data_IF_787572684383
#
_entry.id   IF_787572684383
#
_cell.length_a   1.000
_cell.length_b   1.000
_cell.length_c   1.000
_cell.angle_alpha   90.00
_cell.angle_beta   90.00
_cell.angle_gamma   90.00
#
_symmetry.space_group_name_H-M   'P 1'
#
loop_
_entity.id
_entity.type
_entity.pdbx_description
1 polymer ?
#
# COMPACT_ATOMS: atom_id res chain seq x y z
N UNK A 1 -19.62 6.68 26.07
CA UNK A 1 -19.03 6.26 25.28
C UNK A 1 -18.45 6.64 24.05
N UNK A 2 -17.35 7.65 24.01
CA UNK A 2 -17.05 8.39 22.64
C UNK A 2 -16.71 7.55 21.29
N UNK A 3 -17.43 7.04 20.75
CA UNK A 3 -16.31 6.64 19.34
C UNK A 3 -15.93 7.45 18.43
N UNK A 4 -14.43 7.28 19.17
CA UNK A 4 -13.46 8.08 18.09
C UNK A 4 -13.22 7.60 16.69
N UNK A 5 -13.92 8.04 15.79
CA UNK A 5 -13.15 7.40 14.77
C UNK A 5 -11.99 7.36 14.27
N UNK A 6 -11.33 6.07 14.60
CA UNK A 6 -10.03 5.52 13.98
C UNK A 6 -9.72 6.48 12.40
N UNK A 7 -8.75 7.13 12.12
CA UNK A 7 -8.00 7.54 10.80
C UNK A 7 -9.02 6.46 9.96
N UNK A 8 -9.73 6.70 9.06
CA UNK A 8 -10.15 5.60 7.67
C UNK A 8 -9.13 5.12 7.11
N UNK A 9 -8.14 5.88 6.61
CA UNK A 9 -6.86 5.38 5.96
C UNK A 9 -5.84 3.98 6.78
N UNK A 10 -5.75 3.97 8.08
CA UNK A 10 -5.08 3.18 8.72
C UNK A 10 -5.72 2.03 8.90
N UNK A 11 -4.77 1.10 9.16
CA UNK A 11 -5.30 -0.39 10.03
C UNK A 11 -5.76 -0.35 10.99
N UNK A 12 -6.80 -0.58 11.57
CA UNK A 12 -7.42 -1.13 12.52
C UNK A 12 -6.54 -1.44 14.31
N UNK A 13 -5.62 -2.00 13.49
CA UNK A 13 -4.07 -2.72 14.37
C UNK A 13 -2.99 -1.81 15.12
N UNK A 14 -3.16 -0.58 14.26
CA UNK A 14 -2.93 0.48 13.86
C UNK A 14 -2.59 1.38 15.89
N UNK A 15 -1.57 1.24 16.58
CA UNK A 15 -1.49 2.11 18.17
C UNK A 15 -2.47 3.00 17.90
N UNK A 16 -3.17 3.52 19.39
CA UNK A 16 -3.87 4.61 18.99
C UNK A 16 -2.99 5.92 19.10
N UNK A 17 -3.20 6.98 18.79
CA UNK A 17 -2.73 8.07 19.26
C UNK A 17 -3.00 8.49 20.72
N UNK A 18 -2.45 9.56 21.05
CA UNK A 18 -2.66 9.72 22.55
C UNK A 18 -2.17 11.18 22.57
N UNK A 19 -3.23 12.32 22.74
CA UNK A 19 -2.26 13.34 22.72
C UNK A 19 -2.26 14.94 21.17
N UNK A 20 -1.90 15.55 21.19
CA UNK A 20 -0.84 16.36 19.81
C UNK A 20 -0.09 15.66 19.28
N UNK A 21 -0.19 15.72 17.91
CA UNK A 21 0.90 15.15 17.16
C UNK A 21 1.47 16.30 17.08
N UNK A 22 3.00 15.85 16.48
CA UNK A 22 3.77 17.28 16.67
C UNK A 22 4.22 17.52 14.86
N UNK A 23 4.56 16.14 14.35
CA UNK A 23 5.02 16.27 13.09
C UNK A 23 3.78 15.50 12.40
N UNK A 24 3.98 15.49 11.01
CA UNK A 24 3.23 14.86 9.70
C UNK A 24 4.65 14.63 8.65
N UNK A 25 4.70 13.21 8.15
CA UNK A 25 5.50 12.88 7.58
C UNK A 25 5.02 12.49 5.80
N UNK A 26 5.68 13.44 4.85
CA UNK A 26 5.18 13.90 3.39
C UNK A 26 6.61 12.80 2.68
N UNK A 27 5.91 12.05 2.14
CA UNK A 27 6.38 11.00 0.94
C UNK A 27 6.56 12.11 -0.09
N UNK A 28 8.21 12.47 -0.94
CA UNK A 28 7.72 13.54 -1.80
C UNK A 28 8.34 12.76 -2.96
N UNK A 29 7.78 13.21 -4.15
CA UNK A 29 8.37 12.57 -5.64
C UNK A 29 9.34 13.90 -5.89
N UNK A 30 10.56 13.49 -6.61
CA UNK A 30 11.84 13.96 -7.28
C UNK A 30 11.09 14.27 -8.66
N UNK A 31 10.82 15.57 -9.31
CA UNK A 31 10.64 16.27 -10.43
C UNK A 31 11.86 16.56 -11.36
N UNK A 32 12.00 15.92 -12.83
CA UNK A 32 13.26 16.24 -13.57
C UNK A 32 12.90 17.45 -13.54
N UNK A 33 14.54 18.50 -13.97
CA UNK A 33 14.64 19.59 -13.70
C UNK A 33 14.18 20.40 -12.60
N UNK A 34 13.61 20.09 -11.07
CA UNK A 34 13.25 20.91 -9.69
C UNK A 34 14.14 20.08 -8.87
N UNK A 35 14.41 20.96 -8.91
CA UNK A 35 15.85 20.68 -7.51
C UNK A 35 16.48 20.40 -7.32
N UNK A 36 16.65 19.44 -6.51
CA UNK A 36 17.98 18.28 -6.73
C UNK A 36 16.95 16.82 -7.22
N UNK A 37 16.22 16.88 -7.94
CA UNK A 37 15.31 15.52 -8.57
C UNK A 37 15.26 14.19 -7.99
N UNK A 38 15.20 14.52 -6.40
CA UNK A 38 15.65 12.96 -5.56
C UNK A 38 14.08 12.89 -5.11
N UNK A 39 13.67 11.90 -4.70
CA UNK A 39 12.09 11.59 -3.94
C UNK A 39 13.26 11.56 -2.50
N UNK A 40 12.05 11.91 -1.30
CA UNK A 40 12.73 12.46 0.33
C UNK A 40 11.50 12.20 1.21
N UNK A 41 11.92 11.71 2.16
CA UNK A 41 10.69 12.13 3.17
C UNK A 41 11.22 13.49 4.13
N UNK A 42 9.85 14.09 3.40
CA UNK A 42 9.72 15.79 4.41
C UNK A 42 9.31 15.78 5.69
N UNK A 43 9.53 16.41 6.75
CA UNK A 43 9.13 16.51 7.89
C UNK A 43 8.38 17.58 8.65
N UNK A 44 7.47 18.36 8.97
CA UNK A 44 6.75 19.39 8.90
C UNK A 44 5.98 19.48 10.67
N UNK A 45 6.50 20.71 10.89
CA UNK A 45 5.97 20.93 12.67
C UNK A 45 4.12 21.06 12.25
N UNK A 46 3.27 20.98 13.33
CA UNK A 46 2.14 20.39 13.06
C UNK A 46 1.19 20.88 14.32
N UNK A 47 2.13 20.81 15.50
CA UNK A 47 1.83 21.63 16.68
C UNK A 47 1.42 22.97 16.50
N UNK A 48 0.40 23.25 16.56
CA UNK A 48 -0.27 24.88 16.81
C UNK A 48 0.52 25.81 17.92
N UNK A 49 1.11 24.64 18.82
CA UNK A 49 2.22 25.67 19.97
C UNK A 49 3.49 25.82 19.80
N UNK A 50 3.93 25.23 18.58
CA UNK A 50 5.42 25.41 18.16
C UNK A 50 5.81 26.62 17.89
N UNK A 51 6.70 27.02 17.80
CA UNK A 51 7.24 28.44 17.05
C UNK A 51 7.46 28.01 15.32
N UNK A 52 7.82 26.72 15.31
CA UNK A 52 7.72 25.94 13.89
C UNK A 52 7.03 25.50 13.20
N UNK A 53 5.63 25.91 13.92
CA UNK A 53 4.13 25.50 13.14
C UNK A 53 4.30 26.00 12.03
N UNK A 54 3.83 24.83 10.88
CA UNK A 54 3.83 24.72 9.47
C UNK A 54 4.99 24.61 8.87
N UNK A 55 6.14 24.89 9.08
CA UNK A 55 7.63 24.81 8.85
C UNK A 55 8.05 23.51 8.27
N UNK A 56 8.93 23.10 7.64
CA UNK A 56 9.67 22.09 7.27
C UNK A 56 10.74 21.82 7.96
N UNK A 57 11.05 21.22 9.37
CA UNK A 57 11.59 21.09 9.81
C UNK A 57 12.73 19.64 9.71
N UNK A 58 12.59 19.18 8.99
CA UNK A 58 13.81 18.13 8.38
C UNK A 58 13.36 17.37 6.73
N UNK A 59 14.29 17.33 6.13
CA UNK A 59 14.12 16.58 5.07
C UNK A 59 15.34 15.48 4.69
N UNK A 60 15.12 14.50 4.52
CA UNK A 60 15.79 13.22 4.52
C UNK A 60 15.60 12.38 2.73
N UNK A 61 16.47 12.66 1.72
CA UNK A 61 16.70 11.89 0.66
C UNK A 61 16.79 10.57 0.56
N UNK A 62 16.65 10.04 -0.20
CA UNK A 62 16.75 8.39 -0.02
C UNK A 62 17.59 8.15 -1.64
N UNK A 63 18.15 9.59 -2.49
CA UNK A 63 18.93 9.24 -3.34
C UNK A 63 18.18 8.88 -4.82
N UNK A 64 18.13 9.92 -5.98
CA UNK A 64 17.42 9.50 -7.01
C UNK A 64 15.77 9.54 -7.29
N UNK A 65 15.25 9.42 -7.88
CA UNK A 65 13.65 9.45 -8.26
C UNK A 65 12.94 7.84 -8.62
N UNK A 66 12.48 7.70 -7.52
CA UNK A 66 11.78 6.14 -6.99
C UNK A 66 10.85 6.28 -7.60
N UNK A 67 10.04 7.32 -8.03
CA UNK A 67 8.31 7.53 -7.99
C UNK A 67 7.89 6.95 -6.67
N UNK A 68 8.34 8.14 -6.33
CA UNK A 68 7.74 8.44 -4.47
C UNK A 68 6.04 8.42 -4.40
N UNK A 69 5.07 7.55 -3.72
CA UNK A 69 3.89 7.12 -4.22
C UNK A 69 3.28 6.75 -2.46
N UNK A 70 3.27 5.93 -2.19
CA UNK A 70 2.45 5.35 -1.00
C UNK A 70 3.77 5.22 0.40
N UNK A 71 2.83 5.68 1.23
CA UNK A 71 3.23 5.15 2.62
C UNK A 71 2.25 4.79 3.50
N UNK A 72 3.14 3.98 4.64
CA UNK A 72 2.23 3.31 5.51
C UNK A 72 2.84 3.21 7.37
N UNK A 73 2.67 3.23 8.24
CA UNK A 73 3.12 3.15 9.48
C UNK A 73 2.69 1.74 9.98
N UNK A 74 3.69 1.29 10.78
CA UNK A 74 3.88 -0.32 11.33
C UNK A 74 2.51 -0.19 12.27
N UNK A 75 2.54 -1.16 12.71
CA UNK A 75 1.54 -1.37 14.22
C UNK A 75 1.95 -0.28 15.61
N UNK A 76 2.64 -0.47 15.49
CA UNK A 76 3.45 0.23 16.91
C UNK A 76 3.95 1.38 16.27
N UNK A 77 3.50 2.60 15.49
CA UNK A 77 3.95 3.66 14.59
C UNK A 77 5.40 3.94 14.47
N UNK A 78 6.29 3.37 14.80
CA UNK A 78 7.71 2.78 15.37
C UNK A 78 8.79 3.61 13.30
N UNK A 79 8.01 2.91 12.48
CA UNK A 79 8.27 3.01 11.62
C UNK A 79 7.68 3.21 10.52
N UNK A 80 7.93 4.12 9.21
CA UNK A 80 7.09 4.67 8.44
C UNK A 80 7.76 3.61 7.04
N UNK A 81 7.05 3.03 5.78
CA UNK A 81 7.61 2.20 5.63
C UNK A 81 6.77 3.26 4.15
N UNK A 82 7.72 3.68 2.84
CA UNK A 82 7.83 4.47 2.15
C UNK A 82 7.85 3.25 0.68
N UNK A 83 6.97 3.27 -0.61
CA UNK A 83 7.41 2.89 -1.84
C UNK A 83 7.99 3.62 -2.77
N UNK A 84 8.54 3.07 -3.54
CA UNK A 84 9.16 3.72 -4.58
C UNK A 84 8.57 2.65 -5.81
N UNK A 85 7.50 3.42 -6.63
CA UNK A 85 6.80 2.37 -7.26
C UNK A 85 7.65 2.22 -8.91
N UNK A 86 8.11 2.98 -9.37
CA UNK A 86 8.86 2.60 -9.96
C UNK A 86 10.03 2.25 -10.24
N UNK A 87 11.08 2.47 -9.27
CA UNK A 87 11.89 1.39 -8.70
C UNK A 87 11.76 0.18 -8.03
N UNK A 88 10.46 -0.38 -7.38
CA UNK A 88 10.49 -1.40 -6.68
C UNK A 88 10.65 -1.76 -5.51
N UNK A 89 11.42 -0.43 -4.90
CA UNK A 89 12.23 0.15 -4.02
C UNK A 89 11.35 0.03 -2.92
N UNK A 90 12.06 -0.18 -1.27
CA UNK A 90 11.17 0.15 -0.29
C UNK A 90 11.66 0.76 0.69
N UNK A 91 11.82 2.06 1.08
CA UNK A 91 12.51 2.91 2.48
C UNK A 91 11.64 2.83 3.65
N UNK A 92 12.25 1.73 4.70
CA UNK A 92 11.72 2.14 5.89
C UNK A 92 12.55 3.00 6.72
N UNK A 93 11.92 4.36 7.19
CA UNK A 93 12.50 5.28 8.35
C UNK A 93 11.54 4.79 9.35
N UNK A 94 13.24 4.91 10.82
CA UNK A 94 12.83 5.25 12.26
C UNK A 94 12.40 6.27 12.34
N UNK A 95 10.88 6.60 12.51
CA UNK A 95 9.99 7.81 12.76
C UNK A 95 9.69 8.29 14.34
N UNK A 96 10.46 6.90 15.13
CA UNK A 96 10.15 6.63 16.54
C UNK A 96 11.64 7.73 17.53
N UNK A 97 12.42 7.20 17.28
CA UNK A 97 13.80 7.41 17.83
C UNK A 97 14.30 8.96 17.86
N UNK A 98 13.60 9.26 16.78
CA UNK A 98 13.93 11.38 16.66
C UNK A 98 12.66 11.81 15.55
N UNK A 99 11.43 12.05 16.18
CA UNK A 99 10.39 12.43 15.11
C UNK A 99 10.39 13.57 14.10
N UNK A 100 11.09 14.29 14.93
CA UNK A 100 11.46 15.54 14.23
C UNK A 100 12.78 15.36 12.99
N UNK A 101 13.30 14.57 13.32
CA UNK A 101 14.60 14.03 12.02
C UNK A 101 14.58 12.99 12.27
N UNK A 102 13.25 12.12 11.13
CA UNK A 102 13.25 10.33 10.78
C UNK A 102 15.15 9.99 10.22
N UNK A 103 15.12 8.60 10.50
CA UNK A 103 16.69 8.20 9.73
C UNK A 103 15.89 7.44 9.16
N UNK A 104 16.75 6.92 7.88
CA UNK A 104 16.80 5.81 6.99
C UNK A 104 17.07 4.74 7.74
N UNK A 105 15.96 3.74 8.47
CA UNK A 105 16.52 2.44 8.79
C UNK A 105 16.91 1.69 7.79
N UNK A 106 16.03 1.15 6.98
CA UNK A 106 16.64 0.09 6.30
C UNK A 106 15.82 0.24 4.19
N UNK A 107 16.31 0.11 3.44
CA UNK A 107 16.21 0.15 1.83
C UNK A 107 16.09 -1.36 1.46
N UNK A 108 14.81 -2.05 1.26
CA UNK A 108 14.88 -2.91 0.62
C UNK A 108 14.96 -2.92 -0.77
N UNK A 109 16.01 -2.96 -1.45
CA UNK A 109 15.86 -2.83 -2.90
C UNK A 109 16.01 -4.43 -4.10
N UNK A 110 15.83 -5.64 -3.18
CA UNK A 110 15.75 -7.05 -3.71
C UNK A 110 14.32 -7.15 -3.37
N UNK A 111 13.16 -6.43 -3.29
CA UNK A 111 11.95 -6.84 -3.21
C UNK A 111 11.59 -7.54 -4.62
N UNK A 112 11.59 -7.30 -5.93
CA UNK A 112 10.98 -8.00 -6.70
C UNK A 112 11.59 -9.57 -6.67
N UNK A 113 12.71 -9.54 -6.75
CA UNK A 113 13.27 -11.24 -6.32
C UNK A 113 13.14 -11.81 -4.86
N UNK A 114 12.71 -10.95 -3.90
CA UNK A 114 12.39 -11.44 -2.64
C UNK A 114 10.74 -11.95 -2.73
N UNK A 115 10.40 -11.32 -3.59
CA UNK A 115 8.64 -11.57 -3.53
C UNK A 115 8.41 -12.77 -4.68
N UNK A 116 9.31 -12.99 -5.57
CA UNK A 116 9.31 -13.58 -6.63
C UNK A 116 8.66 -13.27 -7.97
N UNK A 117 9.08 -11.80 -8.42
CA UNK A 117 8.91 -10.98 -9.68
C UNK A 117 7.50 -10.38 -8.94
N UNK A 118 6.96 -10.12 -8.19
CA UNK A 118 6.05 -8.51 -8.09
C UNK A 118 6.46 -7.29 -8.02
N UNK A 119 6.23 -6.67 -9.20
CA UNK A 119 6.71 -5.30 -8.90
C UNK A 119 5.31 -4.03 -8.15
N UNK A 120 6.19 -2.89 -8.53
CA UNK A 120 5.38 -1.71 -8.31
C UNK A 120 4.50 -1.80 -6.72
N UNK A 121 5.83 -2.15 -5.70
CA UNK A 121 4.79 -2.53 -4.18
C UNK A 121 3.88 -0.82 -4.16
N UNK A 122 2.88 -1.31 -3.49
CA UNK A 122 1.87 0.22 -3.52
C UNK A 122 1.29 0.47 -1.94
N UNK A 123 0.73 -0.04 -1.53
CA UNK A 123 -0.02 -0.17 -0.49
C UNK A 123 0.72 -0.92 0.90
N UNK A 124 1.17 -0.19 2.09
CA UNK A 124 1.67 -0.50 3.02
C UNK A 124 0.81 -0.59 3.89
N UNK A 125 0.32 -1.98 4.64
CA UNK A 125 -0.63 -2.11 5.59
C UNK A 125 -0.37 -2.75 6.67
N UNK A 126 -0.72 -2.20 8.08
CA UNK A 126 -0.03 -2.76 9.43
C UNK A 126 -0.87 -3.91 9.72
N UNK A 127 -0.38 -5.28 10.02
CA UNK A 127 -0.70 -6.30 11.04
C UNK A 127 -0.07 -5.99 12.32
N UNK A 128 -0.32 -7.31 13.27
CA UNK A 128 0.28 -7.12 14.30
C UNK A 128 1.83 -7.38 14.38
N UNK A 129 2.55 -6.33 14.41
CA UNK A 129 4.58 -6.84 14.50
C UNK A 129 4.38 -7.12 13.00
N UNK A 130 3.74 -7.02 11.96
CA UNK A 130 3.68 -6.69 10.15
C UNK A 130 3.44 -6.10 9.36
N UNK A 131 3.80 -5.75 8.10
CA UNK A 131 3.28 -5.14 7.05
C UNK A 131 3.60 -6.02 5.51
N UNK A 132 1.46 -5.84 5.05
CA UNK A 132 1.40 -6.07 4.05
C UNK A 132 1.65 -5.40 2.92
N UNK A 133 2.38 -5.51 1.66
CA UNK A 133 2.46 -4.67 0.75
C UNK A 133 1.68 -5.44 -0.40
N UNK A 134 0.80 -4.73 -0.96
CA UNK A 134 0.30 -4.82 -2.42
C UNK A 134 1.51 -4.86 -3.25
N UNK A 135 1.28 -5.37 -4.19
CA UNK A 135 2.37 -5.05 -5.51
C UNK A 135 1.32 -4.70 -6.64
N UNK A 136 1.10 -3.93 -7.92
CA UNK A 136 0.39 -3.51 -8.11
C UNK A 136 0.55 -4.57 -9.55
N UNK A 137 1.61 -5.49 -10.16
CA UNK A 137 1.69 -6.22 -11.10
C UNK A 137 2.78 -7.22 -10.17
N UNK A 138 2.96 -7.88 -12.12
CA UNK A 138 4.07 -8.90 -12.00
C UNK A 138 5.57 -8.37 -12.98
N UNK A 139 6.39 -8.82 -12.71
CA UNK A 139 7.54 -8.40 -13.64
C UNK A 139 7.46 -9.09 -15.12
N UNK A 140 6.50 -10.54 -15.28
CA UNK A 140 5.86 -10.78 -16.58
C UNK A 140 4.79 -10.02 -17.04
N UNK A 141 4.29 -9.03 -16.43
CA UNK A 141 2.86 -7.85 -16.79
C UNK A 141 1.91 -8.14 -16.98
N UNK A 142 1.28 -8.46 -17.99
CA UNK A 142 -0.22 -8.87 -18.55
C UNK A 142 0.00 -10.34 -18.55
N UNK A 143 -0.66 -10.85 -17.63
CA UNK A 143 -0.60 -12.65 -17.99
C UNK A 143 0.16 -13.23 -16.57
N UNK A 144 0.85 -12.52 -15.80
CA UNK A 144 1.70 -12.73 -14.43
C UNK A 144 1.09 -12.11 -13.44
N UNK A 145 0.47 -12.78 -11.91
CA UNK A 145 0.21 -12.67 -11.13
C UNK A 145 0.68 -12.01 -10.09
N UNK A 146 0.36 -10.74 -9.84
CA UNK A 146 0.53 -10.30 -8.18
C UNK A 146 0.58 -11.22 -7.07
N UNK A 147 0.65 -10.30 -5.77
CA UNK A 147 0.36 -10.98 -4.57
C UNK A 147 1.09 -10.11 -3.47
N UNK A 148 0.06 -10.24 -2.53
CA UNK A 148 0.38 -9.65 -0.95
C UNK A 148 1.58 -10.00 -0.47
N UNK A 149 2.66 -8.97 -0.37
CA UNK A 149 4.38 -9.26 -0.12
C UNK A 149 3.66 -9.21 1.81
N UNK A 150 4.40 -10.16 2.59
CA UNK A 150 4.50 -9.97 4.00
C UNK A 150 6.04 -10.19 4.69
N UNK A 151 6.48 -8.76 5.18
CA UNK A 151 7.69 -8.70 5.84
C UNK A 151 7.26 -8.16 7.77
N UNK A 152 8.30 -8.46 7.84
CA UNK A 152 8.21 -7.97 9.60
C UNK A 152 8.52 -6.43 9.74
N UNK A 153 8.00 -5.93 10.76
CA UNK A 153 8.24 -4.30 11.00
C UNK A 153 9.30 -3.67 10.45
N UNK A 154 10.82 -4.09 10.54
CA UNK A 154 11.65 -4.49 10.46
C UNK A 154 12.14 -4.99 9.08
N UNK A 155 11.45 -4.97 8.15
CA UNK A 155 12.10 -5.72 6.69
C UNK A 155 12.79 -6.75 6.15
N UNK A 156 12.44 -7.67 7.12
CA UNK A 156 12.79 -9.12 6.93
C UNK A 156 11.17 -9.60 5.88
N UNK A 157 11.93 -10.20 5.15
CA UNK A 157 10.81 -11.19 4.24
C UNK A 157 9.94 -11.95 4.77
N UNK A 158 8.87 -12.42 5.15
CA UNK A 158 8.42 -13.45 5.27
C UNK A 158 7.68 -14.83 4.42
N UNK A 159 6.80 -14.19 3.35
CA UNK A 159 5.94 -14.85 2.05
C UNK A 159 5.28 -13.87 1.23
N UNK A 160 5.12 -14.49 0.27
CA UNK A 160 4.21 -13.67 -0.95
C UNK A 160 2.80 -14.70 -0.62
N UNK A 161 1.44 -13.87 -1.03
CA UNK A 161 0.69 -14.35 -1.02
C UNK A 161 -0.02 -14.03 -2.22
N UNK A 162 -0.30 -15.28 -3.36
CA UNK A 162 -0.58 -14.85 -4.29
C UNK A 162 -1.59 -14.51 -5.17
N UNK A 163 -2.25 -14.02 -5.66
CA UNK A 163 -3.66 -13.39 -6.08
C UNK A 163 -4.51 -15.27 -6.60
N UNK A 164 -5.33 -15.40 -6.50
CA UNK A 164 -5.79 -16.47 -7.12
C UNK A 164 -5.75 -16.47 -8.07
N UNK A 165 -5.39 -17.95 -9.30
CA UNK A 165 -5.69 -18.62 -9.79
C UNK A 165 -7.05 -18.93 -10.38
N UNK A 166 -7.14 -19.40 -11.84
CA UNK A 166 -8.41 -20.39 -11.48
C UNK A 166 -8.01 -21.74 -10.72
N UNK A 167 -9.32 -22.24 -10.25
CA UNK A 167 -9.63 -23.48 -9.40
C UNK A 167 -8.83 -23.58 -8.02
N UNK A 168 -8.06 -22.44 -7.75
CA UNK A 168 -7.38 -22.20 -6.48
C UNK A 168 -8.31 -21.77 -5.11
N UNK A 169 -9.43 -21.14 -5.52
CA UNK A 169 -10.81 -21.25 -4.29
C UNK A 169 -10.82 -21.78 -3.14
N UNK A 170 -10.13 -22.28 -2.18
CA UNK A 170 -10.86 -23.15 -1.02
C UNK A 170 -12.29 -22.78 -1.06
N UNK A 171 -13.00 -23.80 -0.79
CA UNK A 171 -14.37 -23.53 -0.20
C UNK A 171 -15.44 -22.39 -0.96
N UNK A 172 -15.21 -21.68 -2.00
CA UNK A 172 -15.59 -20.99 -2.84
C UNK A 172 -16.14 -22.02 -4.15
N UNK A 173 -17.40 -21.87 -3.98
CA UNK A 173 -18.63 -22.20 -4.85
C UNK A 173 -17.70 -22.10 -6.63
N UNK A 174 -17.59 -22.66 -7.32
CA UNK A 174 -16.47 -22.82 -8.68
C UNK A 174 -17.55 -21.14 -9.44
N UNK A 175 -17.28 -20.41 -9.39
CA UNK A 175 -17.96 -19.28 -9.64
C UNK A 175 -17.94 -19.13 -11.38
N UNK A 176 -16.67 -19.77 -12.27
CA UNK A 176 -16.24 -19.73 -12.74
C UNK A 176 -15.15 -18.32 -13.04
N UNK A 177 -15.16 -17.19 -12.09
CA UNK A 177 -14.46 -16.00 -11.82
C UNK A 177 -13.01 -16.35 -11.71
N UNK A 178 -12.08 -15.14 -11.76
CA UNK A 178 -10.63 -14.95 -12.24
C UNK A 178 -10.11 -13.86 -11.70
N UNK A 179 -9.26 -13.75 -10.56
CA UNK A 179 -8.92 -12.45 -10.19
C UNK A 179 -7.80 -12.41 -11.58
N UNK A 180 -7.56 -11.26 -11.65
CA UNK A 180 -7.22 -10.57 -12.80
C UNK A 180 -5.78 -10.46 -12.74
N UNK A 181 -4.94 -10.90 -11.43
CA UNK A 181 -3.84 -10.92 -11.75
C UNK A 181 -3.20 -9.69 -11.01
N UNK A 182 -3.63 -8.40 -10.96
CA UNK A 182 -3.35 -7.24 -10.63
C UNK A 182 -3.48 -6.85 -8.93
N UNK A 183 -2.96 -5.83 -8.44
CA UNK A 183 -2.94 -5.56 -6.63
C UNK A 183 -3.40 -3.58 -6.84
N UNK A 184 -4.02 -3.27 -5.85
CA UNK A 184 -3.41 -2.20 -5.80
C UNK A 184 -4.32 -1.35 -4.05
N UNK A 185 -4.89 -1.98 -3.49
CA UNK A 185 -4.97 -1.83 -2.22
C UNK A 185 -5.37 -2.66 -1.37
N UNK A 186 -5.28 -3.04 -0.07
CA UNK A 186 -5.74 -4.03 1.32
C UNK A 186 -6.22 -3.27 1.94
N UNK A 187 -7.24 -3.84 2.50
CA UNK A 187 -8.26 -3.66 4.02
C UNK A 187 -8.55 -4.94 4.84
N UNK A 188 -8.46 -4.68 5.93
CA UNK A 188 -8.44 -5.89 7.07
C UNK A 188 -9.88 -5.54 7.68
N UNK A 189 -10.51 -6.45 8.24
CA UNK A 189 -12.03 -6.17 8.88
C UNK A 189 -11.73 -7.70 10.05
N UNK A 190 -10.73 -7.16 10.95
CA UNK A 190 -10.53 -8.02 11.77
C UNK A 190 -11.46 -8.99 12.64
N UNK A 191 -12.64 -8.11 13.19
CA UNK A 191 -13.71 -8.95 13.78
C UNK A 191 -14.76 -9.77 12.72
N UNK A 192 -14.39 -9.68 11.41
CA UNK A 192 -14.69 -10.79 10.14
C UNK A 192 -14.00 -11.39 9.82
N UNK A 193 -12.87 -11.56 10.17
CA UNK A 193 -11.83 -12.53 9.50
C UNK A 193 -11.92 -12.38 7.94
N UNK A 194 -12.31 -11.10 7.78
CA UNK A 194 -11.82 -10.59 5.76
C UNK A 194 -10.56 -10.10 5.72
N UNK A 195 -9.93 -10.07 4.53
CA UNK A 195 -8.91 -9.14 4.07
C UNK A 195 -9.20 -8.72 2.80
N UNK A 196 -9.60 -8.02 2.06
CA UNK A 196 -9.98 -7.54 0.61
C UNK A 196 -8.70 -6.82 -0.07
N UNK A 197 -8.99 -6.96 -0.95
CA UNK A 197 -7.34 -6.52 -1.87
C UNK A 197 -8.72 -6.08 -3.09
N UNK A 198 -8.20 -5.00 -3.96
CA UNK A 198 -8.14 -4.64 -5.06
C UNK A 198 -7.63 -4.46 -6.14
N UNK A 199 -7.73 -4.39 -7.20
CA UNK A 199 -6.94 -4.25 -8.69
C UNK A 199 -6.39 -2.62 -9.48
N UNK A 200 -5.65 -3.18 -10.07
CA UNK A 200 -5.45 -2.04 -11.04
C UNK A 200 -4.75 -2.47 -12.33
N UNK A 201 -3.76 -3.01 -12.98
CA UNK A 201 -3.12 -2.72 -14.19
C UNK A 201 -1.88 -3.42 -14.40
N UNK A 202 -0.98 -3.73 -15.38
CA UNK A 202 0.32 -4.08 -15.33
C UNK A 202 1.08 -3.36 -15.54
N UNK A 203 2.43 -3.54 -15.08
CA UNK A 203 3.00 -2.68 -15.18
C UNK A 203 3.10 -1.55 -16.69
N UNK A 204 3.62 -1.82 -17.51
CA UNK A 204 3.81 -1.37 -18.68
C UNK A 204 2.69 -0.46 -18.54
N UNK A 205 1.36 -0.43 -18.69
CA UNK A 205 -0.20 0.86 -18.40
C UNK A 205 0.56 1.65 -17.49
N UNK A 206 0.32 1.39 -15.97
CA UNK A 206 0.53 2.08 -14.73
C UNK A 206 1.97 3.00 -14.89
N UNK A 207 3.18 2.71 -16.00
CA UNK A 207 4.26 3.37 -16.31
C UNK A 207 3.93 4.90 -17.71
N UNK A 208 2.93 4.64 -18.07
CA UNK A 208 2.43 5.09 -19.61
C UNK A 208 2.58 6.53 -18.70
N UNK A 209 2.03 8.08 -19.56
CA UNK A 209 1.94 9.02 -19.10
C UNK A 209 0.44 9.04 -19.40
N UNK A 210 -0.54 9.23 -18.03
CA UNK A 210 -2.01 9.27 -17.95
C UNK A 210 -2.69 9.89 -19.19
N UNK A 211 -2.52 10.91 -19.99
CA UNK A 211 -2.83 11.17 -21.08
C UNK A 211 -3.07 9.62 -22.26
N UNK A 212 -1.87 9.66 -22.66
CA UNK A 212 -1.73 8.15 -23.32
C UNK A 212 -2.22 6.94 -23.28
N UNK A 213 -2.12 6.88 -21.69
CA UNK A 213 -3.14 5.90 -21.08
C UNK A 213 -4.68 5.84 -21.95
N UNK A 214 -5.19 6.85 -20.95
CA UNK A 214 -6.53 7.17 -20.93
C UNK A 214 -7.01 7.12 -22.36
N UNK A 215 -5.76 7.28 -23.26
CA UNK A 215 -6.88 7.56 -24.55
C UNK A 215 -6.12 6.26 -25.57
N UNK A 216 -5.49 5.44 -25.14
CA UNK A 216 -5.40 4.45 -25.74
C UNK A 216 -6.59 2.68 -25.57
N UNK A 217 -8.09 2.51 -26.26
CA UNK A 217 -8.24 1.63 -26.25
C UNK A 217 -7.44 -0.13 -25.60
N UNK A 218 -6.37 0.10 -26.20
CA UNK A 218 -5.62 -1.90 -25.34
C UNK A 218 -5.12 -1.26 -24.15
N UNK A 219 -4.48 -0.18 -23.63
CA UNK A 219 -4.34 0.43 -22.26
C UNK A 219 -5.46 0.11 -21.76
N UNK A 220 -6.36 0.48 -21.91
CA UNK A 220 -7.63 0.82 -21.30
C UNK A 220 -8.53 -0.37 -20.89
N UNK A 221 -8.06 -1.38 -21.95
CA UNK A 221 -8.82 -2.95 -22.10
C UNK A 221 -7.76 -3.83 -21.00
N UNK A 222 -6.73 -3.61 -20.30
CA UNK A 222 -5.74 -4.00 -19.44
C UNK A 222 -6.15 -3.74 -17.95
N UNK A 223 -6.54 -2.90 -17.60
CA UNK A 223 -7.37 -2.55 -16.44
C UNK A 223 -8.15 -3.92 -15.84
N UNK A 224 -7.91 -4.26 -14.96
CA UNK A 224 -8.28 -4.90 -13.86
C UNK A 224 -9.63 -4.48 -13.22
N UNK A 225 -10.71 -5.48 -13.06
CA UNK A 225 -12.21 -5.32 -12.44
C UNK A 225 -12.24 -6.25 -11.15
N UNK A 226 -11.67 -6.37 -10.66
CA UNK A 226 -11.77 -7.85 -9.52
C UNK A 226 -11.33 -7.23 -8.24
N UNK A 227 -11.81 -7.54 -6.73
CA UNK A 227 -11.83 -7.49 -5.81
C UNK A 227 -11.54 -8.83 -5.29
N UNK A 228 -10.94 -8.99 -4.61
CA UNK A 228 -10.48 -10.45 -4.11
C UNK A 228 -10.87 -10.27 -2.40
N UNK A 229 -11.45 -11.18 -2.06
CA UNK A 229 -11.79 -11.80 -0.44
C UNK A 229 -11.21 -13.02 0.23
N UNK A 230 -10.02 -12.43 1.53
CA UNK A 230 -9.60 -13.32 2.09
C UNK A 230 -10.07 -13.99 3.15
N UNK A 231 -9.29 -14.67 3.68
CA UNK A 231 -9.40 -15.16 5.20
C UNK A 231 -8.16 -14.29 5.45
N UNK A 232 -8.23 -13.37 6.85
CA UNK A 232 -7.66 -12.19 7.07
C UNK A 232 -6.44 -13.42 8.04
N UNK A 233 -6.56 -14.41 8.60
CA UNK A 233 -5.93 -15.37 9.55
C UNK A 233 -4.67 -16.30 8.51
N UNK A 234 -5.33 -16.97 7.80
CA UNK A 234 -5.08 -18.07 6.94
C UNK A 234 -4.31 -17.24 5.42
N UNK A 235 -4.49 -15.91 5.43
CA UNK A 235 -4.30 -15.81 3.82
C UNK A 235 -4.68 -16.10 2.65
N UNK A 236 -5.62 -17.49 2.83
CA UNK A 236 -6.13 -17.88 1.60
C UNK A 236 -7.55 -17.03 1.10
N UNK A 237 -7.35 -16.68 -0.41
CA UNK A 237 -8.86 -16.22 -1.31
C UNK A 237 -9.90 -17.17 -0.75
N UNK A 238 -11.17 -16.23 -0.80
CA UNK A 238 -12.04 -16.84 -0.51
C UNK A 238 -13.02 -16.83 -1.43
N UNK A 239 -13.45 -15.83 -2.47
CA UNK A 239 -14.04 -15.07 -3.21
C UNK A 239 -13.43 -14.74 -4.23
N UNK A 240 -13.93 -13.74 -5.34
CA UNK A 240 -13.44 -13.28 -6.02
C UNK A 240 -15.00 -12.23 -6.61
N UNK A 241 -15.11 -11.24 -6.31
CA UNK A 241 -16.04 -10.23 -6.63
C UNK A 241 -15.90 -9.36 -7.74
N UNK A 242 -16.26 -9.46 -9.15
CA UNK A 242 -16.44 -8.50 -10.38
C UNK A 242 -16.93 -7.55 -10.23
N UNK A 243 -16.82 -6.08 -10.48
CA UNK A 243 -16.95 -4.83 -9.90
C UNK A 243 -16.38 -4.39 -11.62
N UNK A 244 -17.46 -3.26 -11.75
CA UNK A 244 -17.46 -2.44 -12.55
C UNK A 244 -16.15 -1.11 -12.83
N UNK A 245 -15.28 -1.55 -13.54
CA UNK A 245 -14.03 -0.60 -13.63
C UNK A 245 -13.33 -1.19 -12.77
N UNK A 246 -12.31 -0.13 -12.83
CA UNK A 246 -10.98 -0.41 -11.88
C UNK A 246 -11.09 -0.42 -10.76
N UNK A 247 -10.91 -1.56 -9.43
CA UNK A 247 -11.66 -1.06 -8.14
C UNK A 247 -10.01 -0.97 -7.76
N UNK A 248 -9.57 0.85 -7.25
CA UNK A 248 -8.79 1.33 -6.85
C UNK A 248 -8.66 1.16 -5.50
N UNK A 249 -8.96 2.31 -4.55
CA UNK A 249 -9.09 2.58 -3.28
C UNK A 249 -10.71 1.49 -2.83
N UNK A 250 -9.76 1.04 -1.53
CA UNK A 250 -11.21 0.40 -0.36
C UNK A 250 -11.12 0.83 0.53
N UNK A 251 -12.42 1.36 0.80
CA UNK A 251 -13.03 1.77 2.02
C UNK A 251 -14.26 1.19 2.78
N UNK A 252 -13.84 1.28 4.10
CA UNK A 252 -14.82 0.41 4.85
C UNK A 252 -15.42 1.49 5.83
N UNK A 253 -16.90 1.03 5.85
CA UNK A 253 -17.49 2.03 6.95
C UNK A 253 -17.13 1.36 8.31
N UNK A 254 -17.06 2.50 9.25
CA UNK A 254 -16.95 2.36 10.25
C UNK A 254 -18.06 1.93 11.67
N UNK A 255 -17.84 1.23 12.63
CA UNK A 255 -19.05 0.66 13.29
C UNK A 255 -19.35 -0.37 13.26
N UNK A 256 -19.43 -1.10 14.73
CA UNK A 256 -20.00 -2.39 14.96
C UNK A 256 -20.88 -3.08 14.40
N UNK A 257 -21.99 -2.22 13.02
CA UNK A 257 -22.87 -2.91 12.58
C UNK A 257 -22.91 -2.53 11.03
N UNK A 258 -21.94 -1.94 10.95
CA UNK A 258 -21.55 -1.63 9.42
C UNK A 258 -21.25 -3.01 8.19
N UNK A 259 -21.49 -3.03 7.30
CA UNK A 259 -20.69 -4.29 6.72
C UNK A 259 -20.43 -3.88 5.22
N UNK A 260 -20.48 -2.85 5.17
CA UNK A 260 -20.12 -2.30 3.81
C UNK A 260 -18.82 -1.78 3.56
N UNK A 261 -17.92 -1.69 2.74
CA UNK A 261 -17.00 -1.44 1.87
C UNK A 261 -17.49 -0.54 0.66
N UNK A 262 -16.57 0.00 0.05
CA UNK A 262 -16.29 0.99 -1.08
C UNK A 262 -15.58 1.28 -1.88
N UNK A 263 -15.25 0.77 -3.32
CA UNK A 263 -14.23 1.33 -3.68
C UNK A 263 -14.56 1.90 -4.78
N UNK A 264 -13.43 2.76 -5.70
CA UNK A 264 -13.44 3.71 -6.67
C UNK A 264 -13.47 3.16 -7.98
#
# INVERSE_FOLDING_TARGET
SSLFADETCQSPYMAKIVGQEDFVYIWTLGIEGLGDEQDKLVTVSVNPNSEQYGEVVSSLSVGGRNEAHHSGLTDDRRYLWASGLASSKIFIFDVHTDPAKPSLHRTIDNFVAKSGGVVGPHTSYALPGRILITGLSNETDHGGVTGLVEYTNAGDYITTHWMPKDGELNGAEKSGQFADGYGYDVRALPRRNVLLTSSFTGLNNYMMNLGEMMSSPEAMSNFGNTVVVWDLHTRKPKKILDVPGAPLEIRCAWGSNNNYCFTT
#
